data_IF_849904953154
#
_entry.id   IF_849904953154
#
_cell.length_a   1.000
_cell.length_b   1.000
_cell.length_c   1.000
_cell.angle_alpha   90.00
_cell.angle_beta   90.00
_cell.angle_gamma   90.00
#
_symmetry.space_group_name_H-M   'P 1'
#
loop_
_entity.id
_entity.type
_entity.pdbx_description
1 polymer ?
#
# COMPACT_ATOMS: atom_id res chain seq x y z
N UNK A 1 -19.48 19.70 31.93
CA UNK A 1 -18.91 20.72 30.76
C UNK A 1 -18.36 19.34 29.52
N UNK A 2 -18.72 20.25 28.25
CA UNK A 2 -19.03 19.49 27.02
C UNK A 2 -17.69 19.68 26.23
N UNK A 3 -16.78 18.77 26.21
CA UNK A 3 -15.42 18.63 25.56
C UNK A 3 -15.44 19.29 24.31
N UNK A 4 -15.81 20.32 23.82
CA UNK A 4 -15.73 20.42 22.17
C UNK A 4 -14.45 19.96 22.27
N UNK A 5 -14.77 18.84 21.38
CA UNK A 5 -13.40 18.75 20.28
C UNK A 5 -13.24 19.57 19.17
N UNK A 6 -12.91 20.43 18.98
CA UNK A 6 -11.96 21.62 18.18
C UNK A 6 -12.03 20.59 16.51
N UNK A 7 -12.78 20.37 15.90
CA UNK A 7 -12.35 20.13 14.50
C UNK A 7 -11.59 21.02 13.89
N UNK A 8 -10.28 20.58 14.73
CA UNK A 8 -8.48 21.02 13.82
C UNK A 8 -8.40 20.18 12.83
N UNK A 9 -8.67 20.93 11.74
CA UNK A 9 -8.51 20.77 10.34
C UNK A 9 -6.94 20.05 10.24
N UNK A 10 -6.32 21.00 10.54
CA UNK A 10 -4.72 20.45 10.82
C UNK A 10 -4.17 19.40 11.60
N UNK A 11 -3.35 18.58 11.41
CA UNK A 11 -2.91 17.29 11.58
C UNK A 11 -1.78 17.87 12.28
N UNK A 12 -1.80 17.67 14.09
CA UNK A 12 -0.80 17.54 15.08
C UNK A 12 0.43 17.05 15.06
N UNK A 13 1.46 17.53 15.06
CA UNK A 13 3.24 17.00 14.73
C UNK A 13 3.01 15.82 15.72
N UNK A 14 1.95 15.26 16.99
CA UNK A 14 2.28 13.93 17.25
C UNK A 14 1.19 13.08 16.32
N UNK A 15 0.60 13.85 15.85
CA UNK A 15 -0.20 12.73 15.07
C UNK A 15 0.36 12.04 13.53
N UNK A 16 1.57 13.09 13.30
CA UNK A 16 2.64 12.56 12.27
C UNK A 16 3.69 11.88 12.29
N UNK A 17 3.77 12.02 13.55
CA UNK A 17 5.26 11.17 13.92
C UNK A 17 4.66 10.40 15.51
N UNK A 18 4.03 9.70 14.68
CA UNK A 18 3.60 8.06 15.79
C UNK A 18 5.30 7.46 16.63
N UNK A 19 4.82 6.53 17.42
CA UNK A 19 6.51 6.39 17.80
C UNK A 19 6.78 4.97 16.82
N UNK A 20 5.52 4.64 15.99
CA UNK A 20 5.63 3.51 14.86
C UNK A 20 6.17 3.56 13.82
N UNK A 21 6.11 5.06 13.88
CA UNK A 21 6.11 5.59 12.43
C UNK A 21 7.98 6.83 12.52
N UNK A 22 8.28 6.45 13.35
CA UNK A 22 9.44 7.02 13.91
C UNK A 22 10.35 5.74 14.12
N UNK A 23 10.08 4.60 14.70
CA UNK A 23 11.24 3.63 14.54
C UNK A 23 11.24 2.87 13.78
N UNK A 24 9.63 3.22 12.28
CA UNK A 24 9.77 2.24 11.21
C UNK A 24 11.07 3.20 10.44
N UNK A 25 11.28 4.72 10.48
CA UNK A 25 11.31 5.70 9.47
C UNK A 25 13.22 5.83 10.08
N UNK A 26 13.48 5.35 11.83
CA UNK A 26 14.61 5.06 12.06
C UNK A 26 15.25 3.95 11.80
N UNK A 27 14.65 2.65 11.68
CA UNK A 27 15.30 1.28 10.32
C UNK A 27 15.51 1.59 9.46
N UNK A 28 14.53 2.20 8.48
CA UNK A 28 15.27 2.72 7.08
C UNK A 28 16.05 3.21 6.88
N UNK A 29 16.32 4.39 7.53
CA UNK A 29 17.47 5.38 7.67
C UNK A 29 18.82 4.78 7.70
N UNK A 30 18.71 4.22 8.60
CA UNK A 30 20.35 3.33 9.14
C UNK A 30 20.40 2.59 8.22
N UNK A 31 19.53 1.37 7.62
CA UNK A 31 20.33 0.52 6.46
C UNK A 31 20.47 1.75 5.00
N UNK A 32 19.72 2.46 4.98
CA UNK A 32 20.44 3.69 3.72
C UNK A 32 21.73 4.39 4.37
N UNK A 33 21.80 4.63 5.49
CA UNK A 33 23.52 4.93 5.92
C UNK A 33 24.06 4.25 5.37
N UNK A 34 23.97 2.57 5.84
CA UNK A 34 24.56 1.81 5.97
C UNK A 34 24.89 1.41 3.63
N UNK A 35 24.18 1.46 3.56
CA UNK A 35 24.21 1.92 1.93
C UNK A 35 25.11 3.10 1.32
N UNK A 36 24.96 3.85 1.89
CA UNK A 36 25.88 4.75 0.94
C UNK A 36 27.14 4.84 2.14
N UNK A 37 27.60 4.61 3.10
CA UNK A 37 28.64 4.30 3.30
C UNK A 37 29.39 2.76 2.44
N UNK A 38 28.84 2.14 1.74
CA UNK A 38 30.00 1.50 0.67
C UNK A 38 30.17 2.59 -0.64
N UNK A 39 29.74 3.53 -0.31
CA UNK A 39 30.65 4.30 -1.34
C UNK A 39 29.83 4.40 -2.94
N UNK A 40 28.29 4.35 -2.97
CA UNK A 40 27.54 3.92 -4.74
C UNK A 40 27.56 5.38 -5.39
N UNK A 41 28.14 5.36 -6.25
CA UNK A 41 28.43 6.60 -7.30
C UNK A 41 27.10 6.82 -8.00
N UNK A 42 26.04 5.31 -8.02
CA UNK A 42 24.85 5.83 -8.68
C UNK A 42 23.80 5.46 -7.48
N UNK A 43 22.54 6.24 -7.58
CA UNK A 43 21.45 5.84 -6.39
C UNK A 43 20.19 5.82 -6.53
N UNK A 44 20.41 5.12 -8.29
CA UNK A 44 18.81 5.10 -8.69
C UNK A 44 18.47 3.50 -8.27
N UNK A 45 19.15 2.33 -8.00
CA UNK A 45 18.48 1.44 -6.71
C UNK A 45 18.46 1.29 -5.88
N UNK A 46 18.28 2.85 -5.16
CA UNK A 46 18.07 2.87 -4.15
C UNK A 46 16.51 4.06 -4.23
N UNK A 47 16.07 4.29 -5.18
CA UNK A 47 14.59 4.61 -5.64
C UNK A 47 13.67 3.30 -5.13
N UNK A 48 13.91 2.39 -5.80
CA UNK A 48 12.93 1.51 -5.55
C UNK A 48 12.42 1.29 -4.04
N UNK A 49 13.46 0.84 -2.93
CA UNK A 49 13.08 0.70 -1.55
C UNK A 49 12.31 2.08 -1.26
N UNK A 50 13.03 4.04 -1.72
CA UNK A 50 12.71 4.97 -1.57
C UNK A 50 11.25 5.32 -1.13
N UNK A 51 10.79 4.66 -2.55
CA UNK A 51 8.66 4.49 -2.67
C UNK A 51 8.44 3.78 -2.44
N UNK A 52 8.92 2.42 -2.35
CA UNK A 52 8.40 1.80 -1.31
C UNK A 52 7.96 2.32 -0.06
N UNK A 53 8.93 2.82 0.45
CA UNK A 53 8.79 3.44 2.00
C UNK A 53 7.66 4.78 2.07
N UNK A 54 8.10 5.26 0.89
CA UNK A 54 7.25 6.49 1.13
C UNK A 54 5.59 5.88 1.23
N UNK A 55 5.31 5.24 0.25
CA UNK A 55 3.78 4.31 0.40
C UNK A 55 3.94 3.68 1.57
N UNK A 56 4.32 3.23 2.34
CA UNK A 56 4.26 2.94 3.59
C UNK A 56 3.84 4.31 4.42
N UNK A 57 5.03 5.07 4.32
CA UNK A 57 4.31 6.58 5.49
C UNK A 57 2.72 7.08 5.26
N UNK A 58 2.79 6.95 3.90
CA UNK A 58 1.38 7.24 3.43
C UNK A 58 0.00 6.46 3.80
N UNK A 59 0.16 4.97 3.93
CA UNK A 59 -0.70 4.27 4.76
C UNK A 59 -0.63 4.38 5.85
N UNK A 60 0.50 4.66 6.97
CA UNK A 60 0.97 4.60 8.24
C UNK A 60 0.03 5.62 8.55
N UNK A 61 0.18 6.93 7.66
CA UNK A 61 -0.25 8.50 8.60
C UNK A 61 -1.92 8.53 8.36
N UNK A 62 -3.13 7.38 7.05
CA UNK A 62 -4.28 7.49 6.85
C UNK A 62 -4.05 6.51 8.05
N UNK A 63 -3.60 5.48 8.58
CA UNK A 63 -4.01 4.70 9.48
C UNK A 63 -4.52 5.19 11.12
N UNK A 64 -3.22 6.16 11.56
CA UNK A 64 -3.21 6.69 11.92
C UNK A 64 -4.44 7.81 12.58
N UNK A 65 -4.96 8.14 11.66
CA UNK A 65 -5.77 9.26 11.40
C UNK A 65 -7.03 9.12 11.34
N UNK A 66 -7.01 7.77 11.17
CA UNK A 66 -8.36 7.42 10.81
C UNK A 66 -9.56 6.92 11.47
N UNK A 67 -9.11 7.58 12.47
CA UNK A 67 -9.95 8.16 13.87
C UNK A 67 -10.80 9.29 13.20
N UNK A 68 -10.18 10.28 12.71
CA UNK A 68 -11.40 11.40 12.16
C UNK A 68 -11.70 11.31 10.89
N UNK A 69 -11.96 10.06 10.23
CA UNK A 69 -12.83 9.67 9.27
C UNK A 69 -14.18 8.59 10.17
N UNK A 70 -13.58 7.94 11.50
CA UNK A 70 -14.72 7.51 12.40
C UNK A 70 -15.77 8.88 12.71
N UNK A 71 -16.93 8.49 12.18
CA UNK A 71 -18.39 9.55 12.42
C UNK A 71 -18.42 9.49 14.19
N UNK A 72 -18.22 10.48 14.81
CA UNK A 72 -18.42 10.54 16.74
C UNK A 72 -19.77 10.29 16.60
N UNK A 73 -19.71 9.02 17.82
CA UNK A 73 -20.76 8.64 18.15
C UNK A 73 -21.97 7.50 17.12
N UNK A 74 -21.39 7.70 16.12
CA UNK A 74 -21.97 6.71 15.15
C UNK A 74 -21.38 5.34 15.53
N UNK A 75 -22.54 4.31 15.20
CA UNK A 75 -21.89 2.60 14.59
C UNK A 75 -21.36 2.44 13.77
N UNK A 76 -21.45 3.19 12.72
CA UNK A 76 -20.50 3.22 11.51
C UNK A 76 -18.90 3.30 11.67
N UNK A 77 -18.79 2.64 10.99
CA UNK A 77 -16.92 2.31 10.81
C UNK A 77 -16.95 2.21 9.10
N UNK A 78 -16.13 3.18 8.09
CA UNK A 78 -16.08 3.13 7.08
C UNK A 78 -15.00 2.84 6.91
N UNK A 79 -14.49 1.86 5.59
CA UNK A 79 -13.23 1.51 5.67
C UNK A 79 -12.77 1.07 4.38
N UNK A 80 -12.42 2.05 3.29
CA UNK A 80 -12.82 1.82 1.84
C UNK A 80 -11.16 1.38 1.37
N UNK A 81 -10.48 1.58 1.89
CA UNK A 81 -9.14 0.57 1.36
C UNK A 81 -8.59 -0.49 1.92
N UNK A 82 -9.51 -0.75 3.37
CA UNK A 82 -9.34 -2.25 4.06
C UNK A 82 -8.46 -1.64 5.61
N UNK A 83 -7.24 -2.43 5.05
CA UNK A 83 -6.40 -2.41 6.61
C UNK A 83 -5.11 -1.54 6.32
N UNK A 84 -5.22 -0.23 5.86
CA UNK A 84 -4.14 0.57 6.52
C UNK A 84 -2.85 0.23 6.79
N UNK A 85 -2.96 0.05 8.24
CA UNK A 85 -1.78 -0.88 9.05
C UNK A 85 -1.17 -1.94 8.20
N UNK A 86 -2.01 -2.96 7.68
CA UNK A 86 -1.71 -3.99 7.47
C UNK A 86 -1.01 -3.80 5.86
N UNK A 87 -1.20 -2.82 4.74
CA UNK A 87 -0.53 -2.01 3.78
C UNK A 87 0.75 -1.20 4.26
N UNK A 88 0.39 -0.77 5.12
CA UNK A 88 1.86 0.25 5.61
C UNK A 88 3.17 -0.75 5.93
N UNK A 89 2.59 -1.92 6.55
CA UNK A 89 3.12 -2.97 7.18
C UNK A 89 4.16 -3.80 5.72
N UNK A 90 3.34 -3.96 4.68
CA UNK A 90 4.09 -5.04 3.63
C UNK A 90 4.61 -3.94 3.31
N UNK A 91 4.33 -2.32 3.05
CA UNK A 91 5.31 -1.73 2.34
C UNK A 91 6.15 -1.44 3.42
N UNK A 92 6.65 -1.51 4.47
CA UNK A 92 7.64 -1.19 5.08
C UNK A 92 8.59 -2.51 5.22
N UNK A 93 8.19 -3.48 5.16
CA UNK A 93 9.08 -5.39 5.05
C UNK A 93 9.54 -4.95 3.85
N UNK A 94 8.82 -4.66 2.43
CA UNK A 94 9.42 -4.95 1.35
C UNK A 94 10.40 -3.84 0.77
N UNK A 95 10.30 -2.52 1.73
CA UNK A 95 11.59 -1.28 1.57
C UNK A 95 12.50 -1.91 2.35
N UNK A 96 12.74 -2.23 3.71
CA UNK A 96 13.77 -2.97 4.01
C UNK A 96 14.20 -3.59 3.59
N UNK A 97 13.65 -4.95 2.73
CA UNK A 97 13.64 -6.33 2.15
C UNK A 97 15.04 -6.19 0.97
N UNK A 98 13.90 -4.77 0.78
CA UNK A 98 14.81 -4.10 -1.02
C UNK A 98 16.03 -3.37 -0.76
N UNK A 99 16.35 -2.53 0.45
CA UNK A 99 17.54 -1.87 1.30
C UNK A 99 18.47 -2.67 1.43
N UNK A 100 18.38 -4.04 2.29
CA UNK A 100 19.12 -5.43 2.81
C UNK A 100 19.75 -6.22 1.35
N UNK A 101 18.77 -6.34 0.57
CA UNK A 101 19.42 -7.01 -0.58
C UNK A 101 20.47 -5.99 -1.78
N UNK A 102 20.31 -4.09 -1.49
CA UNK A 102 20.51 -3.59 -2.28
C UNK A 102 22.23 -3.57 -1.64
N UNK A 103 22.28 -3.46 0.23
CA UNK A 103 23.32 -3.37 0.91
C UNK A 103 24.28 -4.53 0.08
N UNK A 104 23.49 -5.91 0.31
CA UNK A 104 24.34 -7.08 -0.16
C UNK A 104 24.80 -6.41 -1.65
N UNK A 105 24.03 -6.53 -2.47
CA UNK A 105 24.86 -5.87 -3.89
C UNK A 105 25.84 -5.65 -3.82
N UNK A 106 26.16 -4.37 -2.78
CA UNK A 106 27.20 -3.49 -2.65
C UNK A 106 28.41 -4.41 -2.35
N UNK A 107 28.14 -4.86 -0.79
CA UNK A 107 29.15 -5.49 -0.05
C UNK A 107 29.76 -6.90 -1.16
N UNK A 108 29.04 -7.84 -1.88
CA UNK A 108 29.76 -8.34 -2.52
C UNK A 108 30.33 -7.91 -3.59
N UNK A 109 29.64 -6.47 -4.37
CA UNK A 109 30.66 -5.90 -5.25
C UNK A 109 31.85 -6.13 -5.06
N UNK A 110 32.48 -5.57 -3.32
CA UNK A 110 33.60 -5.23 -3.13
C UNK A 110 34.41 -6.41 -2.69
N UNK A 111 33.57 -7.78 -2.21
CA UNK A 111 34.52 -8.54 -1.34
C UNK A 111 34.63 -9.25 -2.28
N UNK A 112 33.46 -10.19 -3.75
CA UNK A 112 33.81 -11.03 -4.28
C UNK A 112 32.87 -10.05 -5.77
N UNK A 113 33.72 -9.85 -6.43
CA UNK A 113 33.66 -9.06 -7.65
C UNK A 113 33.05 -10.46 -8.78
N UNK A 114 33.82 -11.10 -9.06
CA UNK A 114 33.39 -12.44 -9.62
C UNK A 114 32.04 -12.92 -9.19
N UNK A 115 31.33 -12.70 -8.53
CA UNK A 115 29.72 -13.42 -8.09
C UNK A 115 28.98 -12.41 -8.65
N UNK A 116 29.21 -10.98 -8.46
CA UNK A 116 28.19 -10.35 -9.38
C UNK A 116 28.24 -10.64 -10.36
N UNK A 117 29.71 -10.45 -11.41
CA UNK A 117 29.88 -10.50 -12.92
C UNK A 117 28.81 -11.66 -13.00
N UNK A 118 29.00 -12.57 -12.88
CA UNK A 118 29.03 -14.02 -13.11
C UNK A 118 27.17 -14.20 -13.01
N UNK A 119 26.41 -13.61 -11.89
CA UNK A 119 25.31 -13.89 -11.53
C UNK A 119 24.23 -13.00 -11.17
N UNK A 120 24.66 -11.42 -11.82
CA UNK A 120 23.73 -10.12 -11.90
C UNK A 120 22.59 -10.51 -12.22
N UNK A 121 22.42 -11.16 -13.34
CA UNK A 121 21.19 -11.39 -13.65
C UNK A 121 20.15 -11.93 -13.04
N UNK A 122 20.47 -12.82 -11.88
CA UNK A 122 19.80 -13.41 -10.60
C UNK A 122 19.14 -12.35 -9.83
N UNK A 123 20.27 -11.71 -9.11
CA UNK A 123 20.52 -10.45 -8.35
C UNK A 123 19.34 -9.07 -8.54
N UNK A 124 19.31 -9.09 -10.57
CA UNK A 124 18.34 -8.18 -10.73
C UNK A 124 17.08 -9.25 -10.50
N UNK A 125 16.74 -9.90 -11.49
CA UNK A 125 15.64 -10.44 -11.22
C UNK A 125 15.34 -10.77 -9.66
N UNK A 126 15.59 -11.05 -8.94
CA UNK A 126 14.94 -11.12 -7.54
C UNK A 126 14.56 -9.57 -7.18
N UNK A 127 15.62 -8.73 -7.07
CA UNK A 127 15.34 -7.26 -6.74
C UNK A 127 13.84 -6.45 -7.59
N UNK A 128 13.13 -7.01 -8.37
CA UNK A 128 12.28 -6.21 -9.35
C UNK A 128 11.43 -7.07 -9.04
N UNK A 129 11.82 -8.40 -8.92
CA UNK A 129 10.17 -9.19 -8.59
C UNK A 129 10.08 -8.83 -7.12
N UNK A 130 10.69 -8.75 -5.89
CA UNK A 130 10.52 -7.65 -5.08
C UNK A 130 9.57 -6.78 -4.93
N UNK A 131 10.47 -5.91 -5.30
CA UNK A 131 9.41 -4.56 -5.61
C UNK A 131 8.20 -4.73 -6.35
N UNK A 132 8.11 -5.36 -7.50
CA UNK A 132 6.84 -5.57 -8.40
C UNK A 132 5.42 -6.69 -7.17
N UNK A 133 6.29 -7.14 -6.24
CA UNK A 133 5.38 -8.24 -5.69
C UNK A 133 4.93 -7.56 -4.76
N UNK A 134 5.31 -6.33 -4.42
CA UNK A 134 4.68 -5.44 -2.85
C UNK A 134 3.54 -4.66 -3.65
N UNK A 135 3.66 -4.04 -4.73
CA UNK A 135 2.21 -3.44 -5.67
C UNK A 135 0.88 -4.71 -5.77
N UNK A 136 1.51 -5.87 -5.86
CA UNK A 136 0.91 -7.08 -6.15
C UNK A 136 0.06 -7.52 -4.70
N UNK A 137 1.11 -7.45 -3.70
CA UNK A 137 0.95 -7.56 -2.67
C UNK A 137 -0.32 -7.35 -1.49
N UNK A 138 -0.80 -6.17 -1.43
CA UNK A 138 -1.55 -5.18 -0.96
C UNK A 138 -2.92 -5.68 -1.23
N UNK A 139 -3.34 -6.37 -2.71
CA UNK A 139 -4.40 -6.77 -3.36
C UNK A 139 -4.89 -7.84 -2.56
N UNK A 140 -3.84 -8.94 -2.27
CA UNK A 140 -4.46 -10.22 -2.21
C UNK A 140 -5.83 -10.34 -1.32
N UNK A 141 -5.69 -9.49 -0.32
CA UNK A 141 -6.77 -9.53 0.89
C UNK A 141 -7.62 -8.20 1.16
N UNK A 142 -7.78 -7.43 0.05
CA UNK A 142 -8.28 -6.16 0.13
C UNK A 142 -9.68 -6.69 0.24
N UNK A 143 -10.00 -7.45 0.03
CA UNK A 143 -11.81 -8.13 0.13
C UNK A 143 -12.17 -8.39 1.54
N UNK A 144 -11.11 -8.84 2.13
CA UNK A 144 -11.42 -9.20 3.42
C UNK A 144 -11.21 -8.12 4.45
N UNK A 145 -10.86 -6.77 4.45
CA UNK A 145 -10.70 -5.40 5.23
C UNK A 145 -11.52 -4.69 4.44
N UNK A 146 -12.00 -4.73 3.44
CA UNK A 146 -12.80 -3.40 2.84
C UNK A 146 -14.03 -3.62 3.39
N UNK A 147 -14.51 -2.82 4.03
CA UNK A 147 -15.87 -3.39 4.76
C UNK A 147 -16.32 -1.65 5.45
N UNK A 148 -18.29 -1.32 5.55
CA UNK A 148 -18.56 -0.71 6.14
C UNK A 148 -19.57 -1.83 7.30
N UNK A 149 -18.77 -1.29 8.64
CA UNK A 149 -19.34 -2.08 9.86
C UNK A 149 -19.86 -0.89 10.51
N UNK A 150 -21.07 -1.86 11.04
CA UNK A 150 -22.17 -1.03 12.18
C UNK A 150 -22.30 -2.11 13.58
N UNK A 151 -21.24 -1.02 15.05
CA UNK A 151 -20.84 -1.35 15.85
C UNK A 151 -21.85 -0.81 16.92
N UNK A 152 -23.29 -1.42 17.04
CA UNK A 152 -23.72 -1.12 17.84
C UNK A 152 -23.38 -1.15 19.17
N UNK A 153 -23.40 -0.08 20.03
CA UNK A 153 -23.27 -0.40 21.70
C UNK A 153 -23.87 -0.85 22.33
N UNK A 154 -23.65 -1.57 23.10
CA UNK A 154 -24.50 -2.47 24.21
C UNK A 154 -25.25 -2.12 24.90
N UNK A 155 -25.23 -0.44 25.16
CA UNK A 155 -25.69 0.06 26.25
C UNK A 155 -27.83 0.47 25.67
N UNK A 156 -28.35 -0.14 25.19
CA UNK A 156 -29.50 -0.04 25.02
C UNK A 156 -30.80 -1.20 25.54
N UNK A 157 -30.71 -1.62 27.28
CA UNK A 157 -31.62 -2.16 27.73
C UNK A 157 -31.54 -3.64 27.83
N UNK A 158 -32.65 -4.33 28.87
CA UNK A 158 -32.62 -5.67 28.99
C UNK A 158 -33.54 -6.08 27.78
N UNK A 159 -34.20 -5.59 26.86
CA UNK A 159 -35.20 -6.54 25.69
C UNK A 159 -33.87 -7.21 24.46
N UNK A 160 -32.98 -6.61 24.25
CA UNK A 160 -32.04 -7.58 23.22
C UNK A 160 -30.79 -8.46 23.23
N UNK A 161 -31.75 -9.61 24.46
CA UNK A 161 -30.83 -10.82 24.25
C UNK A 161 -30.13 -11.12 23.03
N UNK A 162 -30.88 -11.40 21.89
CA UNK A 162 -30.53 -11.98 20.59
C UNK A 162 -29.58 -11.00 19.81
N UNK A 163 -28.67 -10.03 20.54
CA UNK A 163 -28.16 -9.28 19.96
C UNK A 163 -26.39 -9.58 19.00
N UNK A 164 -26.52 -11.04 19.34
CA UNK A 164 -25.18 -11.81 18.89
C UNK A 164 -25.38 -11.50 17.16
N UNK A 165 -26.85 -11.38 17.09
CA UNK A 165 -27.16 -11.76 15.07
C UNK A 165 -27.08 -10.30 14.52
N UNK A 166 -26.98 -9.02 15.33
CA UNK A 166 -26.90 -7.80 15.08
C UNK A 166 -25.16 -7.49 14.75
N UNK A 167 -24.25 -7.87 15.67
CA UNK A 167 -22.82 -7.58 15.55
C UNK A 167 -22.29 -7.46 14.49
N UNK A 168 -22.95 -7.84 13.09
CA UNK A 168 -22.31 -8.81 12.56
C UNK A 168 -23.04 -7.73 10.65
N UNK A 169 -23.56 -6.99 10.93
CA UNK A 169 -23.99 -6.23 9.37
C UNK A 169 -22.99 -5.78 8.80
N UNK A 170 -22.49 -6.42 7.66
CA UNK A 170 -21.19 -6.73 7.03
C UNK A 170 -22.07 -6.53 5.48
N UNK A 171 -22.16 -5.14 4.90
CA UNK A 171 -22.07 -5.05 3.50
C UNK A 171 -20.63 -5.44 2.95
N UNK A 172 -20.33 -6.42 2.60
CA UNK A 172 -19.07 -7.20 2.18
C UNK A 172 -19.60 -6.27 0.28
N UNK A 173 -18.92 -5.58 -0.18
CA UNK A 173 -18.80 -4.75 -1.53
C UNK A 173 -18.96 -5.93 -2.31
N UNK A 174 -19.57 -5.80 -3.82
CA UNK A 174 -19.76 -6.59 -4.65
C UNK A 174 -18.06 -7.34 -5.21
N UNK A 175 -18.07 -8.63 -4.89
CA UNK A 175 -17.20 -9.62 -5.07
C UNK A 175 -16.86 -9.65 -6.57
N UNK A 176 -17.34 -9.21 -7.12
CA UNK A 176 -16.95 -9.27 -8.29
C UNK A 176 -15.74 -7.87 -8.65
N UNK A 177 -16.09 -6.88 -8.28
CA UNK A 177 -15.23 -5.67 -8.17
C UNK A 177 -13.62 -6.16 -8.08
N UNK A 178 -13.63 -6.60 -6.78
CA UNK A 178 -12.43 -7.09 -5.80
C UNK A 178 -11.72 -8.54 -6.30
N UNK A 179 -12.71 -9.11 -7.42
CA UNK A 179 -11.85 -10.03 -8.09
C UNK A 179 -11.17 -9.76 -8.94
N UNK A 180 -11.61 -8.70 -9.89
CA UNK A 180 -11.42 -7.85 -10.93
C UNK A 180 -9.82 -7.33 -10.43
N UNK A 181 -10.15 -6.32 -9.62
CA UNK A 181 -8.92 -5.59 -9.01
C UNK A 181 -7.69 -6.75 -9.14
N UNK A 182 -8.36 -7.78 -7.95
CA UNK A 182 -7.25 -8.85 -8.08
C UNK A 182 -6.53 -9.31 -9.10
N UNK A 183 -7.21 -9.93 -10.12
CA UNK A 183 -7.19 -10.26 -11.56
C UNK A 183 -6.04 -9.31 -12.02
N UNK A 184 -6.33 -7.97 -12.12
CA UNK A 184 -5.75 -7.20 -12.97
C UNK A 184 -4.50 -6.81 -12.40
N UNK A 185 -4.48 -6.77 -11.14
CA UNK A 185 -3.11 -6.89 -9.99
C UNK A 185 -2.18 -7.87 -10.24
N UNK A 186 -2.63 -9.43 -10.13
CA UNK A 186 -2.07 -10.15 -10.60
C UNK A 186 -1.37 -10.38 -12.19
N UNK A 187 -2.08 -10.23 -13.23
CA UNK A 187 -1.84 -10.17 -14.54
C UNK A 187 -0.65 -8.72 -14.77
N UNK A 188 -0.80 -7.95 -14.24
CA UNK A 188 0.00 -6.65 -14.42
C UNK A 188 1.15 -7.27 -13.84
N UNK A 189 1.35 -7.65 -12.30
CA UNK A 189 2.33 -8.25 -11.59
C UNK A 189 3.16 -9.37 -12.24
N UNK A 190 2.87 -10.22 -12.77
CA UNK A 190 3.18 -11.18 -13.75
C UNK A 190 3.31 -10.73 -15.42
N UNK A 191 2.92 -9.95 -15.79
CA UNK A 191 3.02 -9.35 -16.99
C UNK A 191 4.49 -8.59 -16.79
N UNK A 192 4.82 -8.16 -15.99
CA UNK A 192 5.87 -6.93 -15.50
C UNK A 192 6.96 -8.17 -15.53
N UNK A 193 7.09 -8.91 -14.19
CA UNK A 193 7.89 -9.98 -14.00
C UNK A 193 8.47 -10.79 -15.55
N UNK A 194 7.67 -11.41 -16.61
CA UNK A 194 7.89 -11.34 -17.84
C UNK A 194 8.82 -10.82 -18.27
N UNK A 195 8.02 -9.92 -18.69
CA UNK A 195 8.82 -8.52 -19.80
C UNK A 195 9.96 -8.33 -18.85
N UNK A 196 10.21 -7.99 -17.63
CA UNK A 196 11.66 -7.85 -16.88
C UNK A 196 12.51 -9.24 -17.15
N UNK A 197 11.80 -10.00 -16.76
CA UNK A 197 12.76 -11.48 -17.36
C UNK A 197 13.37 -11.45 -18.61
N UNK A 198 12.55 -10.96 -19.73
CA UNK A 198 12.79 -11.24 -21.27
C UNK A 198 13.95 -10.05 -21.71
N UNK A 199 13.64 -8.72 -20.87
CA UNK A 199 14.13 -7.39 -21.42
C UNK A 199 15.91 -7.64 -20.52
N UNK A 200 16.15 -8.30 -19.45
CA UNK A 200 17.42 -8.74 -19.07
C UNK A 200 18.11 -9.88 -19.76
N UNK A 201 17.41 -10.65 -19.98
CA UNK A 201 17.97 -11.72 -20.99
C UNK A 201 18.46 -11.06 -22.53
N UNK A 202 17.64 -10.37 -23.45
CA UNK A 202 18.17 -9.72 -24.22
C UNK A 202 18.98 -8.87 -24.09
N UNK A 203 19.19 -7.72 -22.73
CA UNK A 203 20.56 -7.13 -22.51
C UNK A 203 21.77 -8.24 -22.42
N UNK A 204 21.41 -9.34 -21.54
CA UNK A 204 22.81 -10.24 -21.42
C UNK A 204 23.49 -10.95 -23.21
N UNK A 205 22.34 -11.51 -23.68
CA UNK A 205 22.88 -11.67 -24.93
C UNK A 205 23.25 -10.77 -25.98
N UNK A 206 23.27 -9.32 -25.93
CA UNK A 206 23.43 -8.30 -26.47
C UNK A 206 22.43 -7.78 -27.62
N UNK A 207 21.50 -8.61 -27.63
CA UNK A 207 20.55 -7.80 -28.47
C UNK A 207 19.79 -6.51 -27.98
N UNK A 208 19.56 -6.08 -26.88
CA UNK A 208 18.93 -4.69 -26.36
C UNK A 208 20.65 -4.01 -26.21
N UNK A 209 20.28 -2.50 -26.21
CA UNK A 209 21.37 -1.67 -25.45
C UNK A 209 20.97 -1.76 -24.19
N UNK A 210 22.09 -1.10 -23.03
CA UNK A 210 21.40 -0.89 -21.73
C UNK A 210 22.71 0.22 -21.48
N UNK A 211 23.12 0.25 -19.87
CA UNK A 211 23.79 1.61 -19.60
C UNK A 211 24.04 0.57 -18.30
N UNK A 212 25.30 0.91 -18.02
CA UNK A 212 26.04 0.76 -16.73
C UNK A 212 26.22 1.34 -15.65
N UNK A 213 25.91 0.96 -14.16
CA UNK A 213 26.21 1.64 -12.78
C UNK A 213 27.05 0.95 -12.65
N UNK A 214 27.98 1.98 -11.95
CA UNK A 214 29.25 1.59 -11.27
C UNK A 214 28.82 0.95 -9.82
N UNK A 215 29.05 0.06 -9.21
CA UNK A 215 28.92 -0.84 -7.95
C UNK A 215 30.26 -0.18 -7.42
N UNK A 216 29.97 -0.21 -5.75
CA UNK A 216 30.93 0.11 -4.99
C UNK A 216 32.38 -0.74 -5.33
N UNK A 217 32.28 -1.74 -5.34
CA UNK A 217 33.52 -2.71 -5.90
C UNK A 217 33.77 -2.42 -8.02
N UNK A 218 33.35 -1.65 -8.10
CA UNK A 218 33.60 -1.53 -10.30
C UNK A 218 35.06 -0.92 -9.96
N UNK A 219 35.52 -2.23 -10.95
CA UNK A 219 37.23 -1.69 -11.31
C UNK A 219 38.13 -2.83 -10.49
N UNK A 220 37.85 -3.44 -8.84
CA UNK A 220 38.37 -4.41 -8.13
C UNK A 220 38.61 -5.72 -9.05
N UNK A 221 39.71 -5.95 -9.22
CA UNK A 221 40.05 -7.14 -9.90
C UNK A 221 39.55 -7.45 -11.67
N UNK A 222 38.91 -5.93 -12.39
CA UNK A 222 38.89 -5.74 -13.48
C UNK A 222 37.14 -6.10 -13.56
N UNK A 223 36.48 -5.95 -12.28
CA UNK A 223 35.22 -6.67 -12.75
C UNK A 223 34.76 -5.12 -13.28
N UNK A 224 33.28 -5.78 -14.04
CA UNK A 224 33.03 -4.58 -14.73
C UNK A 224 31.65 -4.09 -13.93
N UNK A 225 30.95 -2.82 -14.63
CA UNK A 225 29.60 -2.33 -13.92
C UNK A 225 28.78 -2.58 -14.30
N UNK A 226 27.26 -2.89 -13.56
CA UNK A 226 26.27 -3.53 -13.37
C UNK A 226 25.41 -2.96 -14.89
N UNK A 227 24.72 -4.15 -15.37
CA UNK A 227 24.22 -3.65 -16.71
C UNK A 227 22.89 -3.59 -16.83
N UNK A 228 22.42 -2.13 -16.60
CA UNK A 228 20.63 -2.39 -16.48
C UNK A 228 20.20 -2.39 -18.11
N UNK A 229 18.91 -2.55 -17.83
CA UNK A 229 18.06 -2.12 -19.26
C UNK A 229 17.58 -0.69 -19.02
N UNK A 230 17.52 0.29 -20.22
CA UNK A 230 16.64 1.18 -20.43
C UNK A 230 15.46 1.57 -19.76
N UNK A 231 14.40 0.40 -19.59
CA UNK A 231 13.02 0.51 -19.37
C UNK A 231 12.86 0.38 -17.80
N UNK A 232 14.08 0.08 -17.27
CA UNK A 232 14.47 0.41 -15.65
C UNK A 232 13.43 1.63 -14.82
N UNK A 233 13.49 2.56 -15.54
CA UNK A 233 12.29 3.50 -15.07
C UNK A 233 11.61 3.54 -15.04
N UNK A 234 10.36 2.69 -16.13
CA UNK A 234 8.73 1.92 -16.51
C UNK A 234 9.06 0.94 -15.04
N UNK A 235 10.08 -0.19 -15.23
CA UNK A 235 9.40 -0.78 -13.60
C UNK A 235 9.20 0.16 -12.45
N UNK A 236 10.29 1.23 -12.10
CA UNK A 236 10.10 2.08 -10.90
C UNK A 236 8.75 2.66 -11.37
N UNK A 237 8.17 3.04 -11.92
CA UNK A 237 6.71 4.10 -12.03
C UNK A 237 5.68 3.63 -12.38
N UNK A 238 5.67 2.22 -13.27
CA UNK A 238 4.13 1.22 -13.52
C UNK A 238 3.79 0.48 -12.67
N UNK A 239 4.32 0.11 -11.35
CA UNK A 239 4.28 -0.65 -10.28
C UNK A 239 2.69 0.16 -9.33
N UNK A 240 3.98 1.53 -8.87
CA UNK A 240 2.65 2.53 -8.22
C UNK A 240 1.19 2.94 -8.84
N UNK A 241 1.58 3.36 -9.94
CA UNK A 241 0.54 3.61 -10.93
C UNK A 241 -0.79 3.16 -11.01
N UNK A 242 -0.18 1.71 -11.54
CA UNK A 242 -1.28 0.64 -11.06
C UNK A 242 -2.12 0.69 -9.74
N UNK A 243 -1.05 0.29 -8.93
CA UNK A 243 -1.62 0.15 -7.66
C UNK A 243 -2.56 1.33 -7.32
N UNK A 244 -2.13 2.80 -7.46
CA UNK A 244 -2.87 3.54 -7.37
C UNK A 244 -4.51 4.14 -7.81
N UNK A 245 -4.55 3.54 -9.43
CA UNK A 245 -5.47 3.27 -10.15
C UNK A 245 -6.59 2.15 -9.56
N UNK A 246 -6.06 1.15 -9.08
CA UNK A 246 -6.78 0.30 -8.40
C UNK A 246 -7.07 0.78 -6.84
N UNK A 247 -6.86 0.96 -6.50
CA UNK A 247 -7.32 1.46 -5.14
C UNK A 247 -8.21 2.82 -5.26
N UNK A 248 -7.98 3.60 -6.06
CA UNK A 248 -8.81 4.49 -6.49
C UNK A 248 -10.69 4.16 -7.38
N UNK A 249 -10.21 2.80 -7.73
CA UNK A 249 -10.95 1.55 -7.98
C UNK A 249 -12.21 1.22 -7.26
N UNK A 250 -11.19 0.57 -6.40
CA UNK A 250 -12.02 0.07 -4.88
C UNK A 250 -12.34 1.33 -3.89
N UNK A 251 -11.78 2.76 -3.84
CA UNK A 251 -12.95 3.86 -3.42
C UNK A 251 -13.77 4.06 -3.95
N UNK A 252 -14.33 4.43 -5.37
CA UNK A 252 -15.19 4.68 -6.06
C UNK A 252 -16.43 3.72 -6.13
N UNK A 253 -16.10 2.13 -6.07
CA UNK A 253 -16.99 1.12 -5.83
C UNK A 253 -17.63 1.29 -3.89
N UNK A 254 -16.75 1.63 -2.77
CA UNK A 254 -17.51 1.64 -1.56
C UNK A 254 -18.39 2.68 -1.98
N UNK A 255 -17.80 3.70 -2.43
CA UNK A 255 -18.97 4.82 -2.29
C UNK A 255 -19.90 4.76 -3.38
N UNK A 256 -19.97 3.94 -4.23
CA UNK A 256 -21.42 3.70 -4.72
C UNK A 256 -22.18 2.39 -4.21
N UNK A 257 -22.58 2.45 -2.97
CA UNK A 257 -23.19 1.72 -2.20
C UNK A 257 -24.71 1.47 -3.00
N UNK A 258 -25.74 1.11 -3.44
CA UNK A 258 -26.84 0.77 -3.50
C UNK A 258 -27.70 1.11 -2.74
N UNK A 259 -28.55 2.10 -2.23
CA UNK A 259 -29.28 2.94 -1.21
C UNK A 259 -30.50 1.58 -0.81
N UNK A 260 -31.37 1.31 -1.78
CA UNK A 260 -31.85 0.14 -2.30
C UNK A 260 -31.52 -1.17 -1.16
N UNK A 261 -30.26 -1.61 -1.48
CA UNK A 261 -29.84 -2.96 -0.76
C UNK A 261 -29.81 -2.50 0.94
N UNK A 262 -28.86 -1.21 0.53
CA UNK A 262 -29.18 -0.80 2.18
C UNK A 262 -29.81 -0.66 3.20
N UNK A 263 -31.03 -0.09 2.51
CA UNK A 263 -32.71 -0.16 3.44
C UNK A 263 -32.92 -1.23 3.75
N UNK A 264 -32.85 -2.12 2.82
CA UNK A 264 -33.55 -3.49 3.24
C UNK A 264 -32.25 -4.42 4.06
N UNK A 265 -31.29 -4.18 4.40
CA UNK A 265 -30.58 -4.67 5.59
C UNK A 265 -30.70 -3.75 7.09
N UNK A 266 -30.66 -2.30 6.85
CA UNK A 266 -31.43 -1.40 7.98
C UNK A 266 -32.53 -2.01 8.46
N UNK A 267 -33.91 -1.95 7.31
CA UNK A 267 -35.00 -2.50 7.88
C UNK A 267 -35.57 -3.24 8.96
N UNK A 268 -34.42 -4.01 8.83
CA UNK A 268 -33.80 -5.10 10.07
C UNK A 268 -33.65 -4.61 11.28
N UNK A 269 -33.08 -3.48 11.53
CA UNK A 269 -32.51 -2.72 12.66
C UNK A 269 -33.69 -2.00 13.83
N UNK A 270 -33.55 -2.37 14.76
CA UNK A 270 -34.93 -1.44 15.41
C UNK A 270 -34.94 0.06 15.04
N UNK A 271 -36.13 0.49 14.77
CA UNK A 271 -36.60 1.66 13.99
C UNK A 271 -35.49 3.52 14.30
N UNK A 272 -35.50 3.16 16.22
CA UNK A 272 -34.39 4.58 16.22
C UNK A 272 -33.04 4.18 16.36
N UNK A 273 -32.20 2.94 15.63
CA UNK A 273 -31.52 3.02 15.29
C UNK A 273 -31.05 3.25 13.68
N UNK A 274 -32.40 2.89 12.98
CA UNK A 274 -32.76 2.72 11.63
C UNK A 274 -32.24 4.17 11.27
N UNK A 275 -32.95 5.33 11.66
CA UNK A 275 -33.27 6.66 11.26
C UNK A 275 -32.04 7.73 11.48
N UNK A 276 -31.11 7.09 12.64
CA UNK A 276 -29.79 7.93 12.94
C UNK A 276 -28.51 7.21 11.87
N UNK A 277 -28.54 6.04 11.50
CA UNK A 277 -27.70 5.26 10.07
C UNK A 277 -27.89 6.01 8.85
N UNK A 278 -29.36 5.91 8.36
CA UNK A 278 -29.89 6.61 7.28
C UNK A 278 -29.41 8.08 7.30
N UNK A 279 -29.63 8.60 8.35
CA UNK A 279 -28.97 9.89 8.46
C UNK A 279 -27.44 10.23 8.04
N UNK A 280 -26.69 9.49 9.06
CA UNK A 280 -25.70 9.42 8.40
C UNK A 280 -24.58 8.79 6.94
N UNK A 281 -25.34 7.66 6.83
CA UNK A 281 -25.12 7.53 5.17
C UNK A 281 -25.33 8.37 4.42
N UNK A 282 -26.55 9.30 4.60
CA UNK A 282 -27.05 10.42 3.46
C UNK A 282 -26.02 11.15 3.89
N UNK A 283 -25.20 11.55 5.04
CA UNK A 283 -24.40 12.57 4.99
C UNK A 283 -23.01 12.50 4.35
N UNK A 284 -23.00 11.02 4.35
CA UNK A 284 -21.92 10.56 4.14
C UNK A 284 -21.55 10.45 2.22
N UNK A 285 -22.81 9.76 1.80
CA UNK A 285 -22.79 10.27 0.59
C UNK A 285 -22.74 11.48 -0.31
N UNK A 286 -23.43 12.20 0.75
CA UNK A 286 -23.62 14.11 0.34
C UNK A 286 -22.20 14.71 0.05
N UNK A 287 -21.51 14.39 1.01
CA UNK A 287 -20.24 15.24 1.35
C UNK A 287 -19.46 14.73 0.05
N UNK A 288 -19.61 13.10 -0.69
CA UNK A 288 -19.01 12.75 -1.66
C UNK A 288 -19.23 13.36 -2.82
N UNK A 289 -21.15 13.42 -3.15
CA UNK A 289 -21.18 13.56 -4.23
C UNK A 289 -21.18 15.17 -4.35
N UNK A 290 -20.96 16.12 -3.39
CA UNK A 290 -20.27 17.51 -3.43
C UNK A 290 -18.89 17.53 -4.05
N UNK A 291 -17.97 16.40 -3.39
CA UNK A 291 -16.46 16.53 -3.74
C UNK A 291 -16.73 16.15 -5.52
N UNK A 292 -17.47 15.42 -5.72
CA UNK A 292 -17.05 14.74 -7.41
C UNK A 292 -18.12 15.96 -8.40
N UNK A 293 -18.84 16.97 -7.65
CA UNK A 293 -19.37 17.42 -8.74
C UNK A 293 -18.50 18.96 -8.90
N UNK A 294 -17.48 18.92 -8.19
CA UNK A 294 -16.56 19.79 -8.28
C UNK A 294 -15.09 19.70 -9.28
N UNK A 295 -15.00 18.59 -9.58
CA UNK A 295 -13.88 18.56 -10.58
C UNK A 295 -14.56 18.19 -11.81
#
# INVERSE_FOLDING_TARGET
MSDEVEDDEYLSIRELFSERLLRDLILFLSLVVFIISQEWENILLLLFPLISFSYSIFFRLLDENKWRTKFHNSPIVYSPLGSERKHANRFIFSALLLSIILFWFGAESIYHPQLIDNYSLFFLILFFFIYTFTYFWIFIDLWKYCRIKIEVKKEIGPEIKNLEHYSQLFQVLRVNVFKRIIYISLFSFLALNVLNLLLILFLYNGIMPGYNIPLPGTGLEGSEPLRLHFFVYIFLIIPPIISFLLLLMAYKDINKIEIDKLEEVINKIPEKLRLILLEQIKILNNKLIQDLDME
#
